data_IF_636757314140
#
_entry.id   IF_636757314140
#
_cell.length_a   1.000
_cell.length_b   1.000
_cell.length_c   1.000
_cell.angle_alpha   90.00
_cell.angle_beta   90.00
_cell.angle_gamma   90.00
#
_symmetry.space_group_name_H-M   'P 1'
#
loop_
_entity.id
_entity.type
_entity.pdbx_description
1 polymer ?
#
# COMPACT_ATOMS: atom_id res chain seq x y z
N UNK A 1 -27.70 6.61 4.17
CA UNK A 1 -26.40 6.48 4.97
C UNK A 1 -25.30 6.48 3.75
N UNK A 2 -24.32 6.45 4.01
CA UNK A 2 -22.57 5.99 3.64
C UNK A 2 -21.98 5.25 3.71
N UNK A 3 -21.82 3.87 3.22
CA UNK A 3 -21.41 2.74 3.68
C UNK A 3 -20.19 3.38 2.63
N UNK A 4 -18.73 2.81 3.54
CA UNK A 4 -17.65 2.68 2.98
C UNK A 4 -17.33 0.84 2.73
N UNK A 5 -17.01 0.61 1.66
CA UNK A 5 -16.80 -0.76 1.93
C UNK A 5 -15.52 -1.43 1.10
N UNK A 6 -14.70 -2.11 1.49
CA UNK A 6 -13.39 -2.51 0.77
C UNK A 6 -13.81 -3.72 -0.05
N UNK A 7 -13.15 -3.43 -1.18
CA UNK A 7 -13.38 -4.58 -2.52
C UNK A 7 -12.17 -5.36 -2.33
N UNK A 8 -11.29 -5.94 -1.21
CA UNK A 8 -10.49 -6.48 -1.37
C UNK A 8 -9.52 -6.57 -2.29
N UNK A 9 -8.26 -7.60 -2.68
CA UNK A 9 -7.20 -7.37 -3.80
C UNK A 9 -6.89 -7.03 -5.21
N UNK A 10 -8.03 -7.90 -5.54
CA UNK A 10 -7.85 -8.42 -7.33
C UNK A 10 -9.33 -8.34 -7.92
N UNK A 11 -10.14 -9.14 -7.42
CA UNK A 11 -11.06 -9.73 -8.22
C UNK A 11 -12.76 -9.48 -7.85
N UNK A 12 -13.50 -9.19 -8.91
CA UNK A 12 -14.92 -8.51 -7.84
C UNK A 12 -15.54 -9.32 -7.22
N UNK A 13 -15.29 -10.68 -6.75
CA UNK A 13 -16.07 -11.42 -6.25
C UNK A 13 -15.03 -11.18 -4.71
N UNK A 14 -14.07 -10.74 -4.89
CA UNK A 14 -13.25 -10.76 -3.01
C UNK A 14 -13.80 -9.66 -2.30
N UNK A 15 -14.97 -8.94 -2.86
CA UNK A 15 -16.01 -8.03 -1.95
C UNK A 15 -16.48 -9.00 -0.83
N UNK A 16 -17.05 -8.62 0.52
CA UNK A 16 -17.62 -9.42 1.43
C UNK A 16 -19.06 -9.93 0.97
N UNK A 17 -19.74 -10.69 1.27
CA UNK A 17 -20.93 -10.75 1.41
C UNK A 17 -21.56 -9.83 1.63
N UNK A 18 -21.44 -9.31 2.58
CA UNK A 18 -22.50 -7.98 3.65
C UNK A 18 -21.83 -6.81 2.58
N UNK A 19 -20.58 -6.98 1.87
CA UNK A 19 -20.73 -5.66 0.88
C UNK A 19 -20.92 -5.68 -0.04
N UNK A 20 -21.54 -7.02 -0.41
CA UNK A 20 -21.74 -6.63 -1.92
C UNK A 20 -23.49 -7.02 -1.50
N UNK A 21 -23.78 -7.45 -0.70
CA UNK A 21 -25.84 -7.11 0.08
C UNK A 21 -25.81 -5.51 0.21
N UNK A 22 -24.96 -4.91 0.72
CA UNK A 22 -24.65 -3.60 1.02
C UNK A 22 -24.96 -2.90 -0.24
N UNK A 23 -24.19 -2.84 -0.98
CA UNK A 23 -23.97 -2.53 -2.95
C UNK A 23 -24.95 -2.54 -3.20
N UNK A 24 -26.02 -3.84 -3.53
CA UNK A 24 -27.03 -3.91 -3.94
C UNK A 24 -28.56 -3.43 -3.29
N UNK A 25 -28.58 -2.87 -2.22
CA UNK A 25 -29.32 -1.87 -1.77
C UNK A 25 -28.77 -0.27 -2.18
N UNK A 26 -27.64 -0.02 -1.70
CA UNK A 26 -27.27 1.47 -1.96
C UNK A 26 -28.49 1.96 -3.46
N UNK A 27 -28.34 3.01 -3.39
CA UNK A 27 -28.88 4.02 -4.27
C UNK A 27 -27.75 4.42 -5.41
N UNK A 28 -26.82 5.02 -5.06
CA UNK A 28 -25.79 5.58 -5.56
C UNK A 28 -24.73 4.45 -5.17
N UNK A 29 -23.32 4.47 -6.05
CA UNK A 29 -22.40 3.42 -6.36
C UNK A 29 -21.31 4.03 -6.56
N UNK A 30 -20.23 4.76 -5.89
CA UNK A 30 -19.25 5.47 -6.17
C UNK A 30 -18.09 4.14 -5.94
N UNK A 31 -16.92 4.20 -7.02
CA UNK A 31 -15.52 3.33 -7.02
C UNK A 31 -14.62 4.51 -6.71
N UNK A 32 -13.63 4.51 -5.80
CA UNK A 32 -12.69 5.25 -5.45
C UNK A 32 -11.49 4.76 -6.82
N UNK A 33 -10.90 5.50 -7.35
CA UNK A 33 -10.22 5.34 -9.18
C UNK A 33 -8.77 5.90 -8.51
N UNK A 34 -8.08 6.30 -7.78
CA UNK A 34 -6.91 6.87 -7.57
C UNK A 34 -5.84 6.50 -6.46
N UNK A 35 -6.55 5.45 -5.29
CA UNK A 35 -5.26 5.04 -4.35
C UNK A 35 -5.04 3.33 -5.01
N UNK A 36 -5.96 2.70 -5.29
CA UNK A 36 -5.64 1.54 -6.03
C UNK A 36 -6.57 1.30 -6.96
N UNK A 37 -6.42 -0.22 -8.02
CA UNK A 37 -7.35 -0.41 -9.07
C UNK A 37 -7.31 -2.04 -8.56
N UNK A 38 -8.61 -2.24 -9.61
CA UNK A 38 -8.98 -4.01 -9.15
C UNK A 38 -7.93 -4.13 -10.37
N UNK A 39 -6.84 -4.92 -10.33
CA UNK A 39 -6.65 -5.72 -11.69
C UNK A 39 -7.20 -6.32 -12.92
N UNK A 40 -7.88 -7.46 -12.16
CA UNK A 40 -9.11 -8.53 -12.80
C UNK A 40 -9.98 -8.04 -13.24
N UNK A 41 -10.71 -6.60 -12.88
CA UNK A 41 -12.42 -6.46 -12.75
C UNK A 41 -11.77 -4.57 -13.77
N UNK A 42 -12.77 -4.79 -14.94
CA UNK A 42 -13.13 -3.86 -15.69
C UNK A 42 -14.20 -3.37 -14.76
N UNK A 43 -14.49 -1.92 -14.79
CA UNK A 43 -16.12 -1.16 -14.65
C UNK A 43 -17.29 -2.04 -14.71
N UNK A 44 -17.33 -2.42 -16.28
CA UNK A 44 -18.65 -2.84 -16.92
C UNK A 44 -18.55 -4.75 -16.11
N UNK A 45 -17.31 -4.87 -15.81
CA UNK A 45 -17.52 -6.30 -14.58
C UNK A 45 -18.14 -6.20 -13.41
N UNK A 46 -17.67 -4.79 -12.92
CA UNK A 46 -18.27 -4.77 -11.66
C UNK A 46 -19.82 -4.22 -11.81
N UNK A 47 -20.27 -3.65 -12.47
CA UNK A 47 -21.36 -3.10 -12.82
C UNK A 47 -22.20 -4.58 -12.80
N UNK A 48 -21.62 -5.15 -13.93
CA UNK A 48 -22.54 -6.53 -14.20
C UNK A 48 -22.62 -7.25 -12.90
N UNK A 49 -21.69 -7.44 -12.11
CA UNK A 49 -21.50 -8.38 -10.50
C UNK A 49 -22.66 -7.68 -9.64
N UNK A 50 -22.42 -6.43 -9.76
CA UNK A 50 -23.50 -5.55 -8.52
C UNK A 50 -24.87 -5.69 -9.13
N UNK A 51 -25.01 -5.72 -10.54
CA UNK A 51 -26.26 -5.59 -10.87
C UNK A 51 -26.60 -3.94 -10.72
N UNK A 52 -25.85 -2.75 -10.73
CA UNK A 52 -25.80 -1.21 -10.80
C UNK A 52 -24.80 -0.35 -11.38
N UNK A 53 -25.50 0.42 -11.76
CA UNK A 53 -24.03 1.94 -12.23
C UNK A 53 -23.19 1.98 -11.43
N UNK A 54 -21.52 1.96 -11.60
CA UNK A 54 -20.55 2.48 -10.90
C UNK A 54 -20.26 3.59 -11.37
N UNK A 55 -20.17 5.18 -10.08
CA UNK A 55 -19.61 6.07 -10.90
C UNK A 55 -18.32 6.27 -10.20
N UNK A 56 -17.76 6.63 -10.75
CA UNK A 56 -15.89 6.49 -11.09
C UNK A 56 -15.88 7.76 -9.79
N UNK A 57 -14.76 7.58 -8.51
CA UNK A 57 -14.81 9.10 -7.69
C UNK A 57 -13.12 9.19 -8.07
N UNK A 58 -12.99 10.15 -8.22
CA UNK A 58 -11.35 10.23 -8.68
C UNK A 58 -10.95 11.28 -7.27
N UNK A 59 -9.59 11.66 -7.51
CA UNK A 59 -9.06 12.44 -6.32
C UNK A 59 -10.11 13.97 -6.26
N UNK A 60 -10.52 14.62 -7.36
CA UNK A 60 -10.58 16.03 -7.11
C UNK A 60 -12.64 15.18 -6.44
N UNK A 61 -13.46 14.93 -6.67
CA UNK A 61 -14.10 14.40 -6.16
C UNK A 61 -14.35 14.07 -5.10
N UNK A 62 -13.00 13.31 -4.42
CA UNK A 62 -13.43 12.26 -3.16
C UNK A 62 -12.85 14.00 -2.45
N UNK A 63 -11.60 14.85 -2.40
CA UNK A 63 -11.05 15.77 -1.96
C UNK A 63 -11.28 17.01 -1.84
N UNK A 64 -12.31 17.43 -3.07
CA UNK A 64 -13.05 19.01 -3.08
C UNK A 64 -14.62 18.23 -3.49
N UNK A 65 -14.53 17.76 -4.21
CA UNK A 65 -16.24 17.30 -4.72
C UNK A 65 -17.13 16.41 -3.46
N UNK A 66 -16.39 16.28 -1.89
CA UNK A 66 -17.21 15.01 -1.53
C UNK A 66 -18.40 15.77 -1.03
N UNK A 67 -18.78 16.53 -1.23
CA UNK A 67 -20.40 17.33 -0.89
C UNK A 67 -21.71 16.64 -2.27
N UNK A 68 -20.81 16.17 -3.12
CA UNK A 68 -21.62 15.79 -4.47
C UNK A 68 -22.04 14.43 -4.13
N UNK A 69 -20.51 13.18 -4.07
CA UNK A 69 -21.04 12.39 -2.70
C UNK A 69 -21.90 11.86 -2.05
N UNK A 70 -21.97 13.10 -0.93
CA UNK A 70 -22.93 13.04 0.19
C UNK A 70 -24.26 13.57 -0.15
N UNK A 71 -24.36 13.90 -1.37
CA UNK A 71 -25.77 14.84 -1.41
C UNK A 71 -27.07 13.77 -1.22
N UNK A 72 -27.90 14.40 -0.34
CA UNK A 72 -29.53 13.27 0.05
C UNK A 72 -28.60 11.98 0.60
N UNK A 73 -27.35 12.09 1.25
CA UNK A 73 -27.19 10.64 1.95
C UNK A 73 -27.78 10.51 2.90
N UNK A 74 -28.70 11.36 3.66
CA UNK A 74 -29.72 11.57 4.70
C UNK A 74 -30.57 10.52 4.80
N UNK A 75 -31.05 10.54 3.35
CA UNK A 75 -31.99 9.42 2.83
C UNK A 75 -32.15 8.83 1.96
N UNK A 76 -30.86 9.05 0.98
CA UNK A 76 -30.94 7.84 0.54
C UNK A 76 -29.15 6.57 0.75
N UNK A 77 -29.38 5.48 0.77
CA UNK A 77 -28.38 4.61 1.45
C UNK A 77 -27.35 4.50 -0.07
N UNK A 78 -25.86 5.10 0.01
CA UNK A 78 -24.49 5.65 -0.87
C UNK A 78 -23.61 4.50 -0.41
N UNK A 79 -23.07 3.90 -1.93
CA UNK A 79 -21.73 3.15 -1.41
C UNK A 79 -20.97 3.52 -2.15
N UNK A 80 -19.52 4.12 -0.68
CA UNK A 80 -18.29 4.15 -1.60
C UNK A 80 -17.33 3.08 -1.00
N UNK A 81 -17.15 2.16 -2.47
CA UNK A 81 -16.32 1.43 -2.85
C UNK A 81 -14.91 2.06 -3.04
N UNK A 82 -14.29 1.18 -2.21
CA UNK A 82 -12.18 1.15 -2.18
C UNK A 82 -11.77 -0.04 -2.07
N UNK A 83 -10.89 -0.39 -3.31
CA UNK A 83 -9.82 -1.48 -3.37
C UNK A 83 -9.03 -1.26 -1.88
N UNK A 84 -8.97 -2.94 -1.65
CA UNK A 84 -8.35 -3.53 -0.14
C UNK A 84 -9.32 -3.15 0.83
N UNK A 85 -9.03 -2.28 1.95
CA UNK A 85 -9.37 -2.05 2.69
C UNK A 85 -10.05 -0.76 3.22
N UNK A 86 -10.81 -0.03 3.45
CA UNK A 86 -11.35 1.45 3.24
C UNK A 86 -10.46 2.08 4.12
N UNK A 87 -9.48 1.74 5.52
CA UNK A 87 -8.64 2.41 6.44
C UNK A 87 -7.22 1.91 5.68
N UNK A 88 -7.33 1.46 4.97
CA UNK A 88 -5.89 0.58 4.54
C UNK A 88 -5.24 1.66 3.86
N UNK A 89 -4.44 2.00 3.85
CA UNK A 89 -2.84 3.10 2.98
C UNK A 89 -3.99 4.27 2.59
N UNK A 90 -5.15 4.74 3.41
CA UNK A 90 -6.02 5.55 2.21
C UNK A 90 -6.66 6.74 3.32
N UNK A 91 -7.06 7.93 2.55
CA UNK A 91 -7.12 9.37 2.94
C UNK A 91 -9.00 9.41 3.50
N UNK A 92 -9.44 8.48 3.13
CA UNK A 92 -11.07 8.55 3.22
C UNK A 92 -11.54 8.66 5.29
N UNK A 93 -10.41 8.81 5.64
CA UNK A 93 -11.12 9.85 6.96
C UNK A 93 -12.08 11.16 7.08
N UNK A 94 -11.35 12.09 5.70
CA UNK A 94 -11.36 13.06 5.72
C UNK A 94 -13.75 13.09 5.32
N UNK A 95 -13.62 11.97 4.14
CA UNK A 95 -15.32 11.51 4.01
C UNK A 95 -15.94 11.61 4.89
N UNK A 96 -15.16 10.43 6.06
CA UNK A 96 -16.03 10.54 7.35
C UNK A 96 -16.46 11.53 7.97
N UNK A 97 -15.43 12.09 8.25
CA UNK A 97 -15.78 13.83 8.92
C UNK A 97 -17.07 14.66 8.66
N UNK A 98 -16.83 14.81 7.14
CA UNK A 98 -17.70 15.23 6.53
C UNK A 98 -18.58 14.82 6.79
N UNK A 99 -19.11 13.48 6.54
CA UNK A 99 -20.57 13.15 6.37
C UNK A 99 -21.31 12.91 7.66
N UNK A 100 -20.09 12.96 9.24
CA UNK A 100 -20.99 13.18 10.31
C UNK A 100 -21.01 14.76 10.91
N UNK A 101 -20.38 15.36 10.31
CA UNK A 101 -21.14 17.01 10.22
C UNK A 101 -21.96 17.64 9.42
N UNK A 102 -22.12 16.56 8.44
CA UNK A 102 -23.54 16.88 7.94
C UNK A 102 -25.12 15.74 9.05
N UNK A 103 -24.83 15.16 9.60
CA UNK A 103 -25.38 14.08 10.37
C UNK A 103 -26.10 12.91 9.63
N UNK A 104 -25.02 12.43 8.72
CA UNK A 104 -25.50 11.33 7.74
C UNK A 104 -24.46 9.92 8.70
N UNK A 105 -24.95 8.87 8.58
CA UNK A 105 -24.78 8.04 9.28
C UNK A 105 -23.90 7.54 8.63
N UNK A 106 -22.62 6.78 8.89
CA UNK A 106 -21.35 5.92 8.29
C UNK A 106 -21.21 4.82 8.83
N UNK A 107 -20.99 3.83 7.56
CA UNK A 107 -21.06 2.36 8.21
C UNK A 107 -19.45 2.21 7.30
N UNK A 108 -18.51 1.40 8.13
CA UNK A 108 -17.40 0.43 7.25
C UNK A 108 -17.64 -0.90 7.28
N UNK A 109 -17.48 -1.60 5.89
CA UNK A 109 -17.35 -2.78 5.70
C UNK A 109 -15.81 -2.95 5.24
N UNK A 110 -15.24 -3.68 6.12
CA UNK A 110 -13.99 -4.18 6.15
C UNK A 110 -13.62 -5.00 4.88
N UNK A 111 -12.34 -5.14 4.79
CA UNK A 111 -11.77 -6.32 3.96
C UNK A 111 -10.14 -6.38 3.20
N UNK A 112 -9.69 -7.32 3.05
CA UNK A 112 -8.65 -6.93 3.00
C UNK A 112 -7.56 -6.05 2.24
N UNK A 113 -6.60 -5.71 2.40
CA UNK A 113 -5.53 -4.56 2.17
C UNK A 113 -4.22 -5.34 1.80
N UNK A 114 -3.46 -4.71 0.92
CA UNK A 114 -1.80 -4.97 1.48
C UNK A 114 -1.36 -4.41 2.43
N UNK A 115 -2.02 -4.00 3.93
CA UNK A 115 -1.38 -3.92 5.07
C UNK A 115 -1.32 -5.15 5.93
N UNK A 116 -2.43 -6.39 5.16
CA UNK A 116 -2.45 -7.46 5.97
C UNK A 116 -1.94 -8.57 5.36
N UNK A 117 -2.71 -8.81 4.30
CA UNK A 117 -2.02 -9.54 3.16
C UNK A 117 -0.53 -9.49 2.87
N UNK A 118 0.39 -8.85 3.16
CA UNK A 118 1.40 -8.88 2.69
C UNK A 118 2.42 -10.03 3.78
N UNK A 119 1.68 -10.55 4.65
CA UNK A 119 2.16 -11.35 5.49
C UNK A 119 1.71 -12.87 4.61
N UNK A 120 1.64 -12.78 3.24
CA UNK A 120 1.23 -14.20 2.47
C UNK A 120 3.01 -14.56 2.16
N UNK A 121 3.83 -13.24 2.25
CA UNK A 121 5.33 -13.64 1.73
C UNK A 121 6.28 -14.46 2.49
N UNK A 122 5.23 -14.48 3.69
CA UNK A 122 6.16 -15.50 5.26
C UNK A 122 7.22 -14.57 6.27
N UNK A 123 6.77 -13.25 6.14
CA UNK A 123 7.36 -12.76 6.77
C UNK A 123 6.16 -12.12 7.95
N UNK A 124 6.18 -11.95 9.56
CA UNK A 124 5.71 -12.19 10.64
C UNK A 124 4.71 -10.14 10.78
N UNK A 125 3.65 -10.24 10.75
CA UNK A 125 3.01 -9.06 10.59
C UNK A 125 3.51 -8.16 11.98
N UNK A 126 3.76 -8.80 12.91
CA UNK A 126 4.52 -8.06 14.75
C UNK A 126 5.52 -7.42 14.23
N UNK A 127 6.24 -8.14 12.75
CA UNK A 127 7.53 -7.17 12.97
C UNK A 127 7.52 -6.53 12.09
N UNK A 128 6.42 -5.74 11.42
CA UNK A 128 6.41 -4.77 10.81
C UNK A 128 6.77 -3.29 11.38
N UNK A 129 7.37 -2.27 11.42
CA UNK A 129 7.07 -1.37 12.03
C UNK A 129 6.22 -0.17 10.98
N UNK A 130 6.78 1.46 11.00
CA UNK A 130 6.19 2.30 10.12
C UNK A 130 6.29 1.59 8.74
N UNK A 131 5.16 1.90 8.12
CA UNK A 131 4.77 1.28 6.72
C UNK A 131 5.19 3.03 5.92
N UNK A 132 5.66 2.80 4.66
CA UNK A 132 6.25 4.26 3.94
C UNK A 132 6.02 4.32 2.93
N UNK A 133 5.64 5.65 2.30
CA UNK A 133 5.01 5.53 0.40
C UNK A 133 6.00 6.17 0.10
N UNK A 134 6.74 5.70 -1.09
CA UNK A 134 7.92 6.09 -2.29
C UNK A 134 6.53 6.79 -3.45
N UNK A 135 7.37 7.90 -3.86
CA UNK A 135 6.71 8.41 -4.47
C UNK A 135 8.17 8.53 -5.84
N UNK A 136 7.06 8.67 -7.09
CA UNK A 136 8.36 8.77 -8.43
C UNK A 136 9.13 10.52 -8.01
N UNK A 137 10.17 9.72 -8.15
CA UNK A 137 11.33 11.26 -8.16
C UNK A 137 11.08 11.84 -9.41
N UNK A 138 11.30 13.34 -9.48
CA UNK A 138 11.43 14.32 -10.64
C UNK A 138 13.17 14.95 -10.75
N UNK A 139 13.22 14.97 -11.53
CA UNK A 139 14.45 16.03 -11.75
C UNK A 139 14.65 17.47 -11.02
N UNK A 140 14.01 17.86 -10.69
CA UNK A 140 13.83 19.08 -9.67
C UNK A 140 12.91 18.79 -7.78
N UNK A 141 12.60 17.30 -7.50
CA UNK A 141 11.96 16.96 -6.78
C UNK A 141 11.94 15.64 -6.25
N UNK A 142 12.54 15.06 -5.19
CA UNK A 142 13.54 13.90 -4.59
C UNK A 142 12.96 14.34 -3.34
N UNK A 143 11.99 13.86 -2.73
CA UNK A 143 11.96 13.72 -1.10
C UNK A 143 12.36 12.31 -0.46
N UNK A 144 12.83 12.82 0.34
CA UNK A 144 13.12 11.52 1.33
C UNK A 144 13.08 11.39 2.51
N UNK A 145 11.66 12.20 2.64
CA UNK A 145 10.69 11.46 3.85
C UNK A 145 10.40 9.97 4.54
N UNK A 146 10.62 9.22 3.61
CA UNK A 146 10.87 7.74 4.38
C UNK A 146 11.50 7.06 4.92
N UNK A 147 12.83 7.78 4.86
CA UNK A 147 14.46 8.08 4.97
C UNK A 147 14.90 7.25 6.70
N UNK A 148 14.67 8.34 7.12
CA UNK A 148 14.35 8.23 8.80
C UNK A 148 13.43 7.42 9.34
N UNK A 149 12.17 7.08 8.44
CA UNK A 149 11.48 6.28 9.34
C UNK A 149 11.60 4.66 9.14
N UNK A 150 12.42 4.77 7.74
CA UNK A 150 12.81 2.90 7.34
C UNK A 150 14.12 2.72 8.81
N UNK A 151 15.24 4.06 9.16
CA UNK A 151 16.42 3.81 9.85
C UNK A 151 15.75 3.62 11.07
N UNK A 152 14.78 4.18 11.85
CA UNK A 152 14.23 4.21 12.78
C UNK A 152 13.55 2.11 13.18
N UNK A 153 13.08 2.24 11.97
CA UNK A 153 12.29 0.52 12.13
C UNK A 153 13.64 -0.36 11.96
N UNK A 154 14.55 -0.01 11.32
CA UNK A 154 15.59 -0.99 11.43
C UNK A 154 16.66 -1.02 12.73
N UNK A 155 16.30 0.61 12.79
CA UNK A 155 17.17 0.23 14.60
C UNK A 155 16.70 -0.58 15.51
N UNK A 156 15.52 -0.88 15.48
CA UNK A 156 14.43 -1.70 16.77
C UNK A 156 14.24 -3.05 16.20
N UNK A 157 15.13 -3.44 14.86
CA UNK A 157 14.95 -4.93 14.33
C UNK A 157 13.31 -5.16 13.27
N UNK A 158 12.55 -3.63 13.07
CA UNK A 158 11.35 -4.38 12.37
C UNK A 158 11.66 -4.55 10.90
N UNK A 159 10.71 -4.79 9.81
CA UNK A 159 10.57 -4.76 8.70
C UNK A 159 9.87 -3.55 8.29
N UNK A 160 10.34 -3.05 7.31
CA UNK A 160 9.32 -2.02 6.76
C UNK A 160 8.18 -2.56 5.27
N UNK A 161 7.21 -1.71 5.23
CA UNK A 161 6.42 -1.78 4.66
C UNK A 161 6.79 -0.88 3.34
N UNK A 162 7.26 -0.82 2.31
CA UNK A 162 6.79 0.34 1.14
C UNK A 162 6.15 0.35 0.31
N UNK A 163 5.00 1.35 0.01
CA UNK A 163 3.55 1.51 -0.79
C UNK A 163 4.67 2.14 -1.81
N UNK A 164 4.54 1.78 -3.15
CA UNK A 164 4.87 2.58 -4.61
C UNK A 164 3.53 3.32 -5.29
N UNK A 165 4.49 4.55 -5.37
CA UNK A 165 3.28 5.25 -6.01
C UNK A 165 2.61 4.84 -7.60
N UNK A 166 1.22 5.22 -7.24
CA UNK A 166 0.27 5.16 -8.51
C UNK A 166 -0.53 6.58 -8.84
N UNK A 167 0.11 6.38 -10.30
CA UNK A 167 -0.33 8.02 -10.61
C UNK A 167 -0.92 7.36 -11.99
N UNK A 168 -2.50 8.02 -11.65
CA UNK A 168 -3.62 7.82 -12.46
C UNK A 168 -4.13 9.35 -12.87
N UNK A 169 -4.92 9.68 -13.97
CA UNK A 169 -5.34 11.03 -14.27
C UNK A 169 -4.19 12.38 -13.74
N UNK A 170 -3.27 12.27 -13.92
CA UNK A 170 -1.90 13.09 -14.17
C UNK A 170 -2.63 14.00 -15.49
N UNK A 171 -1.92 15.31 -15.33
CA UNK A 171 -1.67 16.00 -16.29
C UNK A 171 0.03 16.49 -16.53
N UNK A 172 0.15 16.63 -17.89
CA UNK A 172 1.60 17.45 -18.14
C UNK A 172 1.63 18.97 -17.49
N UNK A 173 2.69 19.38 -17.01
CA UNK A 173 2.64 20.50 -16.55
C UNK A 173 2.47 21.66 -17.68
N UNK A 174 2.43 21.12 -18.42
CA UNK A 174 2.33 21.87 -20.16
C UNK A 174 0.79 22.43 -20.12
N UNK A 175 -0.17 20.95 -20.17
CA UNK A 175 -1.64 20.86 -20.39
C UNK A 175 -2.30 21.86 -19.53
N UNK A 176 -1.59 21.28 -17.94
CA UNK A 176 -2.39 21.77 -16.87
C UNK A 176 -2.12 23.57 -16.74
N UNK A 177 -0.78 24.27 -17.36
CA UNK A 177 -0.57 25.50 -17.49
C UNK A 177 -1.45 26.10 -18.27
N UNK A 178 -2.35 25.43 -19.96
CA UNK A 178 -2.74 25.65 -20.31
C UNK A 178 -4.52 25.00 -20.04
N UNK A 179 -4.65 24.71 -18.99
CA UNK A 179 -6.11 24.35 -18.74
C UNK A 179 -6.23 23.27 -19.92
N UNK A 180 -6.02 22.51 -20.23
CA UNK A 180 -6.69 21.45 -20.68
C UNK A 180 -6.35 20.05 -20.51
N UNK A 181 -7.80 19.24 -19.83
CA UNK A 181 -8.11 18.85 -19.48
C UNK A 181 -7.27 16.71 -20.08
N UNK A 182 -5.91 17.07 -20.63
CA UNK A 182 -5.76 16.02 -21.70
C UNK A 182 -4.78 15.14 -20.10
N UNK A 183 -5.10 14.04 -20.03
CA UNK A 183 -4.40 13.17 -18.66
C UNK A 183 -3.30 12.41 -19.81
N UNK A 184 -2.44 12.09 -19.05
CA UNK A 184 -1.20 11.18 -18.94
C UNK A 184 -1.49 9.80 -18.74
N UNK A 185 -0.95 8.53 -19.67
CA UNK A 185 -1.41 7.23 -19.39
C UNK A 185 -1.10 7.20 -17.71
N UNK A 186 -1.87 6.33 -17.29
CA UNK A 186 -1.04 5.56 -15.62
C UNK A 186 -0.03 4.97 -15.41
N UNK A 187 0.82 5.26 -14.68
CA UNK A 187 2.00 4.80 -14.20
C UNK A 187 2.10 4.31 -12.96
N UNK A 188 2.55 3.20 -12.80
CA UNK A 188 2.66 2.31 -11.69
C UNK A 188 4.05 1.90 -11.05
N UNK A 189 4.67 2.54 -10.22
CA UNK A 189 6.16 2.36 -9.66
C UNK A 189 6.29 0.74 -9.60
N UNK A 190 7.38 0.74 -10.60
CA UNK A 190 7.78 -0.63 -10.30
C UNK A 190 9.04 -1.06 -8.88
N UNK A 191 9.19 -2.01 -8.98
CA UNK A 191 10.56 -2.62 -7.98
C UNK A 191 12.01 -2.01 -8.24
N UNK A 192 12.23 -2.20 -9.37
CA UNK A 192 13.62 -1.39 -9.73
C UNK A 192 13.48 -0.31 -9.62
N UNK A 193 12.43 0.64 -10.04
CA UNK A 193 12.55 2.31 -9.93
C UNK A 193 12.30 2.78 -8.33
N UNK A 194 11.98 1.47 -7.33
CA UNK A 194 11.44 1.85 -5.80
C UNK A 194 13.14 1.60 -5.65
N UNK A 195 13.72 0.78 -5.79
CA UNK A 195 14.89 0.02 -5.36
C UNK A 195 16.15 1.24 -5.92
N UNK A 196 16.24 1.52 -7.20
CA UNK A 196 17.15 2.59 -7.36
C UNK A 196 17.02 3.98 -6.69
N UNK A 197 15.67 4.89 -6.24
CA UNK A 197 15.69 5.67 -6.03
C UNK A 197 15.90 5.74 -4.33
N UNK A 198 15.66 4.06 -3.36
CA UNK A 198 16.08 4.03 -2.26
C UNK A 198 17.44 4.04 -2.20
N UNK A 199 18.05 3.40 -2.98
CA UNK A 199 20.09 3.59 -3.38
C UNK A 199 20.13 5.04 -3.75
N UNK A 200 19.60 5.89 -4.24
CA UNK A 200 19.94 7.47 -4.58
C UNK A 200 19.99 7.88 -3.34
N UNK A 201 18.57 7.67 -2.73
CA UNK A 201 19.17 8.74 -0.93
C UNK A 201 20.23 8.12 -0.13
N UNK A 202 19.91 6.73 -0.41
CA UNK A 202 21.28 6.47 0.71
C UNK A 202 22.85 7.13 0.40
N UNK A 203 23.05 6.77 -1.01
CA UNK A 203 24.23 7.81 -1.59
C UNK A 203 23.90 9.12 -1.00
N UNK A 204 22.96 9.96 -1.28
CA UNK A 204 23.14 11.01 -0.63
C UNK A 204 23.34 11.38 1.02
N UNK A 205 22.51 10.81 1.35
CA UNK A 205 22.53 11.16 2.87
C UNK A 205 23.73 10.31 3.39
N UNK A 206 24.27 8.80 3.00
CA UNK A 206 25.14 8.48 3.90
C UNK A 206 25.09 8.10 5.27
N UNK A 207 24.19 7.90 5.49
CA UNK A 207 24.03 7.35 7.13
C UNK A 207 23.61 6.04 7.68
N UNK A 208 23.62 5.08 6.36
CA UNK A 208 23.60 3.49 6.29
C UNK A 208 22.47 2.83 7.32
N UNK A 209 21.21 4.03 7.08
CA UNK A 209 20.13 3.53 7.29
C UNK A 209 19.80 1.75 6.27
N UNK A 210 20.44 1.77 5.38
CA UNK A 210 20.12 0.41 4.59
C UNK A 210 21.42 0.26 3.58
N UNK A 211 21.55 -0.18 2.84
CA UNK A 211 23.39 -0.71 2.24
C UNK A 211 22.94 -1.62 0.36
N UNK A 212 23.22 -1.30 -0.54
CA UNK A 212 22.97 -2.18 -1.92
C UNK A 212 22.83 -3.35 -1.34
N UNK A 213 23.14 -4.27 -0.47
CA UNK A 213 23.19 -5.87 -0.07
C UNK A 213 22.46 -5.42 1.27
N UNK A 214 21.18 -4.87 1.41
CA UNK A 214 20.46 -4.67 2.29
C UNK A 214 19.53 -5.66 2.11
N UNK A 215 18.40 -6.84 2.62
CA UNK A 215 17.53 -7.95 2.44
C UNK A 215 16.43 -7.25 2.19
N UNK A 216 15.59 -7.18 1.13
CA UNK A 216 14.00 -7.02 0.82
C UNK A 216 13.21 -8.17 0.32
N UNK A 217 12.14 -8.03 -0.24
CA UNK A 217 11.14 -8.76 -0.74
C UNK A 217 10.47 -7.90 -1.89
N UNK A 218 10.32 -8.58 -3.04
CA UNK A 218 9.49 -7.81 -4.00
C UNK A 218 7.99 -8.37 -4.21
N UNK A 219 6.73 -7.78 -3.81
CA UNK A 219 5.55 -8.14 -3.49
C UNK A 219 4.91 -7.50 -4.96
N UNK A 220 4.49 -8.61 -5.96
CA UNK A 220 3.60 -8.16 -6.78
C UNK A 220 2.29 -8.79 -7.29
N UNK A 221 1.18 -8.08 -7.54
CA UNK A 221 0.16 -8.27 -7.70
C UNK A 221 -0.35 -9.63 -6.74
N UNK A 222 -0.57 -9.16 -5.10
CA UNK A 222 -1.21 -9.38 -3.82
C UNK A 222 -2.43 -9.66 -4.19
N UNK A 223 -2.39 -10.91 -3.95
CA UNK A 223 -4.45 -11.39 -3.75
C UNK A 223 -4.65 -11.90 -5.09
N UNK A 224 -3.96 -11.72 -6.40
CA UNK A 224 -4.47 -12.48 -7.74
C UNK A 224 -3.76 -13.31 -7.68
N UNK A 225 -4.28 -14.18 -8.81
CA UNK A 225 -3.85 -15.59 -9.36
C UNK A 225 -2.20 -15.43 -9.95
N UNK A 226 -2.04 -13.93 -10.02
CA UNK A 226 0.16 -14.21 -10.49
C UNK A 226 0.60 -13.40 -9.82
N UNK A 227 0.27 -13.53 -8.50
CA UNK A 227 1.05 -13.36 -7.32
C UNK A 227 2.08 -13.76 -7.64
N UNK A 228 3.27 -12.61 -6.98
CA UNK A 228 4.59 -13.28 -6.97
C UNK A 228 5.02 -12.76 -5.87
N UNK A 229 5.90 -13.19 -5.76
CA UNK A 229 7.10 -13.06 -4.32
C UNK A 229 8.61 -13.11 -4.99
N UNK A 230 9.71 -11.79 -4.54
CA UNK A 230 11.37 -12.31 -4.97
C UNK A 230 11.81 -11.81 -3.86
N UNK A 231 12.60 -12.77 -3.53
CA UNK A 231 13.63 -12.19 -2.30
C UNK A 231 14.97 -12.08 -2.51
N UNK A 232 15.99 -10.84 -2.22
CA UNK A 232 17.06 -10.41 -3.00
C UNK A 232 17.19 -9.31 -2.20
N UNK A 233 18.92 -8.83 -2.76
CA UNK A 233 19.17 -7.71 -2.03
C UNK A 233 18.81 -6.41 -2.72
N UNK A 234 19.03 -5.31 -2.11
CA UNK A 234 18.01 -3.64 -2.78
C UNK A 234 18.67 -4.02 -3.85
N UNK A 235 20.49 -3.74 -4.30
CA UNK A 235 20.68 -4.11 -5.55
C UNK A 235 20.48 -4.36 -6.41
N UNK A 236 20.24 -6.49 -6.25
CA UNK A 236 19.21 -6.97 -7.16
C UNK A 236 17.88 -6.69 -7.95
N UNK A 237 17.58 -6.33 -6.63
CA UNK A 237 15.74 -5.74 -7.08
C UNK A 237 15.96 -4.73 -7.89
N UNK A 238 16.88 -3.36 -7.59
CA UNK A 238 16.97 -2.57 -8.79
C UNK A 238 16.96 -3.15 -9.89
N UNK A 239 17.47 -4.59 -10.46
CA UNK A 239 17.27 -4.71 -11.90
C UNK A 239 16.70 -6.08 -12.07
N UNK A 240 15.60 -6.07 -11.23
CA UNK A 240 14.39 -7.19 -11.33
C UNK A 240 13.42 -6.74 -11.98
N UNK A 241 12.77 -7.02 -13.11
CA UNK A 241 11.77 -6.70 -13.62
C UNK A 241 10.44 -8.03 -12.97
N UNK A 242 9.86 -7.36 -12.06
CA UNK A 242 8.58 -8.12 -11.68
C UNK A 242 6.81 -7.92 -12.20
N UNK A 243 7.43 -7.40 -13.42
CA UNK A 243 6.41 -7.87 -14.49
C UNK A 243 5.54 -6.61 -14.27
N UNK A 244 4.29 -7.07 -15.11
CA UNK A 244 2.75 -6.31 -14.72
C UNK A 244 2.42 -5.80 -13.05
N UNK A 245 1.99 -4.29 -12.81
CA UNK A 245 1.27 -3.98 -11.32
C UNK A 245 0.69 -4.97 -11.05
N UNK A 246 0.40 -5.17 -9.90
CA UNK A 246 0.70 -3.34 -8.64
C UNK A 246 2.27 -4.58 -7.88
N UNK A 247 2.65 -3.10 -7.25
CA UNK A 247 3.64 -4.31 -6.78
C UNK A 247 4.11 -2.82 -5.43
N UNK A 248 4.42 -3.52 -4.51
CA UNK A 248 5.25 -3.17 -3.38
C UNK A 248 6.36 -3.76 -2.76
N UNK A 249 7.18 -2.64 -1.96
CA UNK A 249 8.53 -3.66 -1.53
C UNK A 249 8.54 -3.35 0.14
N UNK A 250 9.28 -4.65 0.26
CA UNK A 250 9.77 -4.88 2.00
C UNK A 250 10.93 -5.00 2.39
N UNK A 251 11.42 -3.85 2.86
CA UNK A 251 12.93 -3.86 3.18
C UNK A 251 12.82 -5.05 4.69
N UNK A 252 13.54 -5.63 4.27
CA UNK A 252 13.83 -6.69 6.31
C UNK A 252 14.48 -5.36 7.18
N UNK A 253 13.70 -5.92 8.50
CA UNK A 253 14.31 -5.62 9.96
C UNK A 253 15.99 -5.96 9.84
N UNK A 254 16.62 -5.99 11.03
CA UNK A 254 17.53 -6.15 11.57
C UNK A 254 17.54 -7.98 12.40
N UNK A 255 16.38 -7.95 12.96
CA UNK A 255 15.55 -9.08 13.35
C UNK A 255 14.82 -10.18 12.73
N UNK A 256 15.34 -10.83 11.77
CA UNK A 256 14.54 -11.93 11.02
C UNK A 256 14.58 -13.49 11.95
N UNK A 257 13.52 -13.91 12.09
CA UNK A 257 13.12 -15.07 12.46
C UNK A 257 13.18 -16.23 11.54
N UNK A 258 14.13 -17.62 12.21
CA UNK A 258 14.07 -18.97 11.34
C UNK A 258 13.68 -18.71 10.48
N UNK A 259 11.84 -19.15 10.93
CA UNK A 259 10.76 -19.63 10.15
C UNK A 259 10.37 -18.65 9.34
N UNK A 260 11.12 -16.90 8.84
CA UNK A 260 10.70 -16.30 8.23
C UNK A 260 11.57 -16.62 7.11
N UNK A 261 13.04 -16.68 7.65
CA UNK A 261 13.67 -17.02 6.76
C UNK A 261 14.17 -18.25 5.56
N UNK A 262 13.30 -19.37 6.37
CA UNK A 262 12.82 -20.89 6.00
C UNK A 262 12.37 -20.59 4.45
N UNK A 263 10.52 -20.05 5.15
CA UNK A 263 9.87 -19.45 4.18
C UNK A 263 10.31 -18.75 3.20
N UNK A 264 11.03 -17.43 3.12
CA UNK A 264 11.39 -16.96 2.13
C UNK A 264 12.78 -17.39 1.57
N UNK A 265 12.82 -18.71 2.02
CA UNK A 265 14.06 -19.53 0.48
C UNK A 265 13.31 -19.98 -0.41
N UNK A 266 12.04 -20.20 -0.43
CA UNK A 266 11.62 -20.49 -1.65
C UNK A 266 11.41 -19.35 -2.43
N UNK A 267 11.73 -17.92 -2.71
CA UNK A 267 11.43 -16.98 -3.46
C UNK A 267 12.85 -16.50 -3.60
N UNK A 268 14.16 -17.27 -3.11
CA UNK A 268 15.44 -16.35 -3.43
C UNK A 268 16.24 -17.18 -4.97
N UNK A 269 17.01 -17.16 -5.89
CA UNK A 269 17.31 -17.65 -6.60
C UNK A 269 18.42 -18.09 -6.13
N UNK A 270 19.58 -17.69 -4.57
CA UNK A 270 20.51 -18.30 -3.90
C UNK A 270 20.15 -18.13 -2.76
N UNK A 271 19.63 -19.35 -1.90
CA UNK A 271 18.99 -19.15 -0.50
C UNK A 271 20.09 -18.99 0.09
N UNK A 272 21.26 -19.79 -0.08
CA UNK A 272 22.69 -19.51 0.45
C UNK A 272 23.60 -17.81 0.99
N UNK A 273 22.94 -17.30 -0.41
CA UNK A 273 23.85 -15.80 -0.79
C UNK A 273 23.05 -14.94 -0.22
N UNK A 274 21.31 -15.54 -0.27
CA UNK A 274 20.45 -14.73 0.54
C UNK A 274 20.44 -14.61 2.02
N UNK A 275 20.75 -15.80 2.87
CA UNK A 275 20.74 -15.96 4.09
C UNK A 275 22.51 -14.81 4.52
N UNK A 276 23.05 -15.04 3.94
CA UNK A 276 24.68 -14.65 4.19
C UNK A 276 24.25 -12.80 4.08
N UNK A 277 23.60 -12.35 3.19
CA UNK A 277 23.01 -11.25 3.49
C UNK A 277 22.44 -11.00 4.65
N UNK A 278 21.21 -11.71 5.39
CA UNK A 278 20.66 -11.19 5.84
C UNK A 278 21.57 -11.83 7.52
N UNK A 279 22.22 -12.52 7.64
CA UNK A 279 23.30 -12.28 8.65
C UNK A 279 24.32 -11.44 9.09
N UNK A 280 24.92 -10.76 7.64
CA UNK A 280 26.08 -9.57 7.85
C UNK A 280 24.65 -8.29 8.12
N UNK A 281 23.85 -8.39 7.51
CA UNK A 281 23.07 -7.09 8.52
C UNK A 281 22.49 -7.11 9.53
N UNK A 282 22.02 -8.59 10.61
CA UNK A 282 21.68 -8.64 11.58
C UNK A 282 22.95 -8.19 12.71
N UNK A 283 24.41 -8.37 11.99
CA UNK A 283 25.78 -8.38 12.80
C UNK A 283 25.67 -6.56 12.97
N UNK A 284 25.13 -5.90 12.69
CA UNK A 284 24.78 -4.02 12.83
C UNK A 284 23.55 -4.85 13.58
N UNK A 285 22.63 -5.02 14.13
CA UNK A 285 21.71 -4.75 15.46
C UNK A 285 22.37 -5.57 16.62
N UNK A 286 22.13 -3.77 17.08
CA UNK A 286 22.21 -3.62 18.66
C UNK A 286 20.71 -3.36 19.03
N UNK A 287 20.63 -4.42 20.15
CA UNK A 287 19.23 -4.21 20.57
C UNK A 287 19.38 -3.19 21.07
N UNK A 288 18.12 -2.50 21.72
CA UNK A 288 18.18 -1.39 22.72
C UNK A 288 18.48 -2.21 24.66
N UNK A 289 19.01 -1.81 25.37
CA UNK A 289 19.40 -2.19 26.45
C UNK A 289 17.65 -2.48 27.41
N UNK A 290 17.79 -3.96 27.56
CA UNK A 290 16.54 -4.12 28.48
C UNK A 290 16.54 -3.47 29.58
N UNK A 291 15.24 -2.51 29.58
CA UNK A 291 15.05 -1.96 30.81
C UNK A 291 13.55 -2.87 31.53
N UNK A 292 14.48 -3.19 32.43
CA UNK A 292 13.16 -4.29 33.33
C UNK A 292 11.84 -3.54 33.68
N UNK A 293 10.82 -3.63 33.16
CA UNK A 293 9.11 -2.92 33.90
C UNK A 293 9.60 -3.15 35.58
N UNK A 294 9.64 -1.98 35.87
CA UNK A 294 9.59 -2.35 37.74
C UNK A 294 8.12 -2.41 37.90
N UNK A 295 7.61 -3.78 38.52
CA UNK A 295 6.85 -3.97 38.75
C UNK A 295 6.37 -3.26 39.76
N UNK A 296 5.34 -2.16 39.38
CA UNK A 296 4.58 -1.81 40.37
C UNK A 296 3.50 -2.42 41.07
N UNK A 297 4.04 -3.63 42.21
CA UNK A 297 2.93 -4.10 42.99
C UNK A 297 2.44 -2.81 43.60
N UNK A 298 1.22 -2.35 43.26
CA UNK A 298 0.61 -1.11 44.30
C UNK A 298 0.09 -2.50 45.31
N UNK A 299 0.49 -2.95 46.45
CA UNK A 299 -0.48 -3.26 47.39
C UNK A 299 -1.87 -2.78 47.94
#
# INVERSE_FOLDING_TARGET
MLYLIGLGLSHETDITVRGLETVKKCKRVYLEAYTSILMSASIETLEKFYGKEVILADRELVETGADQILENADVDDIAFLVVGDVFGATTHTDLVIRAREMNIGVEAIHNASVMNAVGACGLQLYQFGQTVSLVFFTDSWKPDSFYNKIMENRKIGLHTLLLLDIKVKEQSIENMARGRLIYEPPRYMDIATAAKQLLEIEEVRGEQAYTPNTPCVAVSRLGSPTQTFKAGTLKQLAEYDAGEPLHSLIMLGRQVHDLELEYLDQYCDDKQEFRKYVQEDQEFFKPPPYVPEEENFSD
#
